data_IF_541505064007
#
_entry.id   IF_541505064007
#
_cell.length_a   1.000
_cell.length_b   1.000
_cell.length_c   1.000
_cell.angle_alpha   90.00
_cell.angle_beta   90.00
_cell.angle_gamma   90.00
#
_symmetry.space_group_name_H-M   'P 1'
#
loop_
_entity.id
_entity.type
_entity.pdbx_description
1 polymer ?
#
# COMPACT_ATOMS: atom_id res chain seq x y z
N UNK A 1 -37.64 12.33 1.35
CA UNK A 1 -36.92 12.60 1.79
C UNK A 1 -35.97 11.27 1.61
N UNK A 2 -35.91 10.77 1.03
CA UNK A 2 -35.18 9.93 0.84
C UNK A 2 -33.85 10.12 1.15
N UNK A 3 -33.87 10.01 1.70
CA UNK A 3 -32.44 10.67 1.60
C UNK A 3 -30.73 10.44 1.17
N UNK A 4 -30.38 11.24 0.60
CA UNK A 4 -29.25 10.65 -0.05
C UNK A 4 -28.13 10.17 0.71
N UNK A 5 -28.44 10.31 2.17
CA UNK A 5 -27.34 9.75 2.84
C UNK A 5 -27.36 8.07 2.77
N UNK A 6 -28.04 7.50 2.59
CA UNK A 6 -28.43 6.13 2.59
C UNK A 6 -27.58 5.66 1.40
N UNK A 7 -27.21 6.37 0.24
CA UNK A 7 -26.89 5.89 -0.84
C UNK A 7 -24.83 6.48 -0.77
N UNK A 8 -24.58 7.05 0.37
CA UNK A 8 -23.31 7.80 -0.18
C UNK A 8 -22.61 6.87 1.18
N UNK A 9 -21.39 6.49 0.41
CA UNK A 9 -20.80 5.70 1.33
C UNK A 9 -19.40 6.83 2.30
N UNK A 10 -19.06 6.74 3.31
CA UNK A 10 -18.10 7.51 4.05
C UNK A 10 -16.70 6.91 2.90
N UNK A 11 -15.87 7.81 3.83
CA UNK A 11 -14.42 6.90 3.86
C UNK A 11 -14.33 5.91 4.29
N UNK A 12 -14.75 5.65 5.46
CA UNK A 12 -14.39 4.55 6.13
C UNK A 12 -15.28 3.32 5.65
N UNK A 13 -16.35 3.42 5.25
CA UNK A 13 -17.39 2.16 4.18
C UNK A 13 -16.07 1.94 3.25
N UNK A 14 -15.94 3.05 2.57
CA UNK A 14 -14.73 2.73 1.54
C UNK A 14 -13.95 1.66 1.44
N UNK A 15 -12.98 2.73 3.04
CA UNK A 15 -11.75 1.85 2.98
C UNK A 15 -11.98 0.58 3.48
N UNK A 16 -13.36 0.19 4.33
CA UNK A 16 -13.49 -1.22 4.68
C UNK A 16 -13.77 -2.15 3.91
N UNK A 17 -15.04 -1.89 2.85
CA UNK A 17 -15.05 -1.95 1.94
C UNK A 17 -14.11 -3.08 1.27
N UNK A 18 -12.84 -1.81 0.96
CA UNK A 18 -11.85 -2.34 0.03
C UNK A 18 -10.73 -3.11 0.58
N UNK A 19 -10.70 -3.09 1.94
CA UNK A 19 -9.90 -4.19 2.75
C UNK A 19 -10.51 -5.55 2.67
N UNK A 20 -11.78 -5.37 2.62
CA UNK A 20 -12.87 -6.71 2.55
C UNK A 20 -12.69 -7.53 1.27
N UNK A 21 -12.18 -6.59 0.09
CA UNK A 21 -11.84 -7.23 -1.27
C UNK A 21 -10.99 -7.92 -1.09
N UNK A 22 -9.85 -7.15 -0.65
CA UNK A 22 -8.52 -7.64 -0.67
C UNK A 22 -8.34 -8.83 -0.15
N UNK A 23 -9.22 -9.20 1.13
CA UNK A 23 -9.02 -10.37 1.54
C UNK A 23 -9.79 -11.08 0.71
N UNK A 24 -10.42 -10.95 -0.04
CA UNK A 24 -11.50 -11.81 -0.76
C UNK A 24 -11.08 -12.29 -2.17
N UNK A 25 -9.47 -11.54 -1.98
CA UNK A 25 -9.19 -11.99 -3.38
C UNK A 25 -9.56 -11.35 -5.17
N UNK A 26 -9.63 -9.68 -4.53
CA UNK A 26 -10.52 -9.20 -5.88
C UNK A 26 -9.70 -7.80 -5.88
N UNK A 27 -8.32 -8.03 -5.95
CA UNK A 27 -7.85 -6.29 -5.98
C UNK A 27 -7.96 -5.65 -6.87
N UNK A 28 -8.62 -5.91 -8.09
CA UNK A 28 -8.63 -4.94 -9.45
C UNK A 28 -10.31 -3.82 -8.67
N UNK A 29 -10.88 -4.74 -8.10
CA UNK A 29 -12.45 -4.31 -7.58
C UNK A 29 -11.65 -3.35 -6.09
N UNK A 30 -11.09 -3.88 -5.67
CA UNK A 30 -10.55 -3.20 -4.06
C UNK A 30 -9.67 -1.78 -4.55
N UNK A 31 -8.82 -1.74 -5.43
CA UNK A 31 -8.00 -0.51 -6.19
C UNK A 31 -9.35 0.65 -6.28
N UNK A 32 -10.09 -0.37 -7.10
CA UNK A 32 -11.70 1.06 -7.32
C UNK A 32 -11.70 1.37 -6.46
N UNK A 33 -12.54 0.59 -5.54
CA UNK A 33 -12.64 0.99 -4.12
C UNK A 33 -12.20 2.14 -3.09
N UNK A 34 -10.85 2.04 -3.30
CA UNK A 34 -9.50 2.40 -2.47
C UNK A 34 -9.17 3.59 -3.14
N UNK A 35 -9.51 3.77 -4.31
CA UNK A 35 -9.25 5.16 -5.49
C UNK A 35 -10.10 5.94 -4.85
N UNK A 36 -11.61 5.55 -4.50
CA UNK A 36 -12.32 6.84 -4.14
C UNK A 36 -12.09 7.08 -3.01
N UNK A 37 -11.82 6.14 -2.07
CA UNK A 37 -11.44 6.64 -0.50
C UNK A 37 -10.44 7.78 -0.75
N UNK A 38 -9.63 7.37 -1.84
CA UNK A 38 -8.09 8.45 -1.73
C UNK A 38 -8.62 9.51 -2.70
N UNK A 39 -9.75 9.77 -3.54
CA UNK A 39 -10.52 10.85 -3.48
C UNK A 39 -10.62 11.69 -2.48
N UNK A 40 -11.58 11.03 -1.38
CA UNK A 40 -12.03 12.20 -0.75
C UNK A 40 -10.91 12.51 0.17
N UNK A 41 -9.72 11.56 0.82
CA UNK A 41 -9.28 11.88 1.97
C UNK A 41 -7.59 11.40 0.76
N UNK A 42 -6.96 12.38 0.34
CA UNK A 42 -5.94 12.45 -0.36
C UNK A 42 -4.70 11.88 0.69
N UNK A 43 -4.33 12.57 1.54
CA UNK A 43 -3.53 12.74 3.10
C UNK A 43 -3.50 11.80 4.18
N UNK A 44 -4.06 10.75 3.56
CA UNK A 44 -4.54 9.34 4.62
C UNK A 44 -3.49 8.31 4.22
N UNK A 45 -2.37 8.45 5.09
CA UNK A 45 -1.42 7.13 4.95
C UNK A 45 -1.80 5.68 4.78
N UNK A 46 -2.85 5.46 5.84
CA UNK A 46 -3.56 4.05 5.25
C UNK A 46 -4.38 3.71 4.25
N UNK A 47 -4.99 4.69 3.57
CA UNK A 47 -5.80 4.54 2.43
C UNK A 47 -5.09 4.23 1.37
N UNK A 48 -3.74 4.86 1.25
CA UNK A 48 -2.48 4.90 0.04
C UNK A 48 -1.66 3.82 0.26
N UNK A 49 -1.54 3.33 1.27
CA UNK A 49 -0.49 1.78 1.69
C UNK A 49 -1.80 0.58 0.86
N UNK A 50 -3.24 0.91 1.62
CA UNK A 50 -4.26 -0.38 0.83
C UNK A 50 -4.01 -0.07 -0.54
N UNK A 51 -4.35 0.61 -1.27
CA UNK A 51 -4.80 1.30 -2.42
C UNK A 51 -3.62 0.49 -3.41
N UNK A 52 -2.62 0.85 -2.54
CA UNK A 52 -0.81 0.01 -3.12
C UNK A 52 -0.88 -1.45 -3.16
N UNK A 53 -1.24 -1.92 -1.90
CA UNK A 53 -1.62 -3.71 -1.91
C UNK A 53 -2.17 -3.82 -3.02
N UNK A 54 -3.47 -3.32 -3.22
CA UNK A 54 -4.58 -3.73 -4.18
C UNK A 54 -4.08 -3.57 -5.90
N UNK A 55 -3.29 -2.32 -6.14
CA UNK A 55 -2.40 -1.99 -7.27
C UNK A 55 -1.72 -3.01 -7.10
N UNK A 56 -0.68 -3.20 -6.56
CA UNK A 56 -0.09 -4.35 -6.39
C UNK A 56 0.13 -5.99 -6.94
N UNK A 57 -1.09 -6.35 -5.94
CA UNK A 57 -1.79 -7.76 -6.47
C UNK A 57 -2.86 -7.33 -7.86
N UNK A 58 -3.22 -6.57 -8.11
CA UNK A 58 -3.65 -6.57 -9.69
C UNK A 58 -2.80 -6.69 -11.04
N UNK A 59 -1.36 -6.31 -10.61
CA UNK A 59 -0.30 -6.30 -11.61
C UNK A 59 0.25 -5.13 -11.85
N UNK A 60 -0.45 -4.38 -10.72
CA UNK A 60 -0.29 -2.30 -11.73
C UNK A 60 0.37 -2.21 -10.81
N UNK A 61 2.24 -2.45 -11.04
CA UNK A 61 3.13 -2.21 -9.99
C UNK A 61 3.99 -1.00 -10.25
N UNK A 62 3.83 -0.29 -11.53
CA UNK A 62 4.44 1.16 -11.17
C UNK A 62 3.31 2.20 -10.19
N UNK A 63 2.38 1.93 -10.57
CA UNK A 63 0.96 2.72 -9.84
C UNK A 63 1.11 2.36 -8.57
N UNK A 64 1.09 0.95 -8.16
CA UNK A 64 1.47 0.38 -6.52
C UNK A 64 2.56 1.34 -6.10
N UNK A 65 3.45 1.32 -6.78
CA UNK A 65 4.87 2.06 -6.15
C UNK A 65 4.44 3.51 -5.73
N UNK A 66 3.95 4.11 -6.52
CA UNK A 66 3.62 5.22 -6.64
C UNK A 66 2.99 5.85 -5.10
N UNK A 67 1.58 4.52 -5.08
CA UNK A 67 1.08 5.12 -3.21
C UNK A 67 1.79 4.28 -2.78
N UNK A 68 2.62 3.15 -2.28
CA UNK A 68 3.42 3.38 -1.34
C UNK A 68 4.26 4.61 -0.96
N UNK A 69 4.86 4.77 -1.58
CA UNK A 69 6.00 6.12 -2.19
C UNK A 69 5.35 7.04 -1.40
N UNK A 70 3.91 7.60 -1.13
CA UNK A 70 3.31 8.78 -0.64
C UNK A 70 2.95 8.32 0.54
N UNK A 71 2.76 6.89 0.73
CA UNK A 71 2.42 6.13 2.34
C UNK A 71 3.68 6.90 2.91
N UNK A 72 4.36 6.06 2.64
CA UNK A 72 5.99 6.15 3.48
C UNK A 72 6.00 7.72 3.64
N UNK A 73 5.98 8.66 2.58
CA UNK A 73 6.07 10.18 2.81
C UNK A 73 5.10 10.52 4.06
N UNK A 74 3.83 10.36 3.87
CA UNK A 74 2.87 10.86 5.01
C UNK A 74 3.04 9.77 6.32
N UNK A 75 3.54 8.86 6.34
CA UNK A 75 3.74 7.97 7.82
C UNK A 75 5.21 7.07 7.50
N UNK A 76 6.30 8.17 7.89
CA UNK A 76 7.52 7.34 7.49
C UNK A 76 8.22 5.91 8.50
N UNK A 77 7.37 6.24 9.66
CA UNK A 77 7.74 5.09 10.55
C UNK A 77 7.18 3.91 10.66
N UNK A 78 6.33 3.66 9.64
CA UNK A 78 5.38 2.51 9.02
C UNK A 78 6.23 1.25 8.00
N UNK A 79 6.58 0.81 8.93
CA UNK A 79 7.92 -0.39 8.70
C UNK A 79 7.39 -1.29 7.49
N UNK A 80 5.98 -1.55 7.27
CA UNK A 80 5.31 -1.93 6.22
C UNK A 80 5.15 -1.21 5.27
N UNK A 81 4.80 -0.33 5.11
CA UNK A 81 4.86 0.51 4.05
C UNK A 81 5.82 0.82 3.07
N UNK A 82 7.56 0.93 4.13
CA UNK A 82 8.71 0.64 3.55
C UNK A 82 8.69 -0.54 3.20
N UNK A 83 8.41 -1.61 3.37
CA UNK A 83 8.68 -2.85 2.99
C UNK A 83 7.77 -3.78 1.44
N UNK A 84 6.45 -2.73 1.78
CA UNK A 84 6.04 -3.15 0.70
C UNK A 84 6.89 -2.08 -0.66
N UNK A 85 7.14 -1.13 -0.65
CA UNK A 85 7.71 -0.31 -1.30
C UNK A 85 8.89 -0.78 -1.89
N UNK A 86 9.89 -1.60 -1.25
CA UNK A 86 10.91 -1.97 -1.50
C UNK A 86 10.47 -2.92 -2.47
N UNK A 87 9.21 -4.28 -1.96
CA UNK A 87 8.77 -5.02 -3.48
C UNK A 87 8.71 -4.67 -4.58
N UNK A 88 7.95 -3.26 -4.17
CA UNK A 88 7.71 -2.75 -5.82
C UNK A 88 8.48 -2.07 -6.75
N UNK A 89 9.78 -1.51 -5.91
CA UNK A 89 10.70 -0.64 -6.74
C UNK A 89 11.74 -1.97 -7.19
N UNK A 90 11.33 -3.22 -6.37
CA UNK A 90 12.13 -4.51 -6.75
C UNK A 90 11.81 -4.82 -8.46
N UNK A 91 10.58 -4.52 -8.09
CA UNK A 91 9.54 -5.02 -9.44
C UNK A 91 10.34 -4.29 -10.33
N UNK A 92 10.18 -2.81 -10.05
CA UNK A 92 9.72 -1.76 -11.52
C UNK A 92 11.51 -1.57 -11.52
N UNK A 93 11.91 -2.80 -11.37
CA UNK A 93 13.68 -2.38 -11.69
C UNK A 93 14.67 -1.03 -11.31
N UNK A 94 14.33 -0.94 -9.47
CA UNK A 94 14.49 0.37 -9.23
C UNK A 94 15.74 -0.56 -7.99
N UNK A 95 16.31 -1.28 -8.29
CA UNK A 95 16.98 -2.17 -7.03
C UNK A 95 17.91 -1.67 -5.86
N UNK A 96 18.29 0.10 -6.20
CA UNK A 96 19.00 0.65 -5.37
C UNK A 96 17.93 1.27 -4.12
N UNK A 97 17.20 1.18 -5.15
CA UNK A 97 15.89 2.31 -3.81
C UNK A 97 15.13 0.68 -3.40
N UNK A 98 14.92 0.01 -3.85
CA UNK A 98 14.80 -1.27 -3.34
C UNK A 98 15.61 -1.47 -1.54
N UNK A 99 16.63 -1.96 -1.78
CA UNK A 99 17.36 -1.75 -0.68
C UNK A 99 17.54 -0.90 0.06
N UNK A 100 17.19 0.46 0.09
CA UNK A 100 17.47 1.56 0.81
C UNK A 100 15.80 1.41 1.61
N UNK A 101 14.77 1.20 1.40
CA UNK A 101 13.49 0.62 1.79
C UNK A 101 13.30 -0.26 2.82
N UNK A 102 13.68 -1.54 1.97
CA UNK A 102 14.55 -2.92 2.57
C UNK A 102 15.03 -2.63 3.86
N UNK A 103 16.04 -1.54 3.84
CA UNK A 103 16.57 -2.17 5.14
C UNK A 103 16.19 -0.54 6.31
N UNK A 104 15.35 0.03 5.99
CA UNK A 104 14.45 0.98 6.69
C UNK A 104 13.41 -0.16 7.12
N UNK A 105 12.73 -0.79 6.60
CA UNK A 105 11.99 -1.47 7.18
C UNK A 105 12.28 -2.15 8.22
N UNK A 106 13.35 -3.55 8.37
CA UNK A 106 14.60 -3.71 8.85
C UNK A 106 15.10 -2.75 10.25
N UNK A 107 14.68 -1.60 10.00
CA UNK A 107 15.35 -0.82 11.24
C UNK A 107 14.61 -0.61 11.99
N UNK A 108 13.09 -0.69 11.39
CA UNK A 108 12.06 -0.40 12.06
C UNK A 108 11.69 -1.07 12.69
N UNK A 109 11.27 -2.27 12.50
CA UNK A 109 10.82 -3.91 13.03
C UNK A 109 11.78 -5.01 12.57
N UNK A 110 13.05 -5.16 13.93
CA UNK A 110 14.35 -6.12 13.22
C UNK A 110 13.61 -7.46 13.04
N UNK A 111 12.19 -7.83 13.70
CA UNK A 111 12.07 -9.16 14.15
C UNK A 111 11.41 -9.48 13.23
N UNK A 112 11.22 -9.33 12.18
CA UNK A 112 10.05 -9.04 11.18
C UNK A 112 11.07 -10.39 9.92
N UNK A 113 11.44 -11.54 10.14
CA UNK A 113 11.98 -12.30 9.41
C UNK A 113 12.06 -12.06 7.52
N UNK A 114 10.81 -11.69 7.43
CA UNK A 114 10.17 -11.45 5.99
C UNK A 114 11.23 -10.34 5.68
N UNK A 115 10.98 -9.23 6.27
CA UNK A 115 11.55 -8.26 6.04
C UNK A 115 13.38 -8.33 5.83
N UNK A 116 13.92 -9.05 6.90
CA UNK A 116 15.56 -9.33 6.47
C UNK A 116 15.75 -10.45 5.20
N UNK A 117 14.96 -11.36 4.92
CA UNK A 117 15.03 -11.80 4.09
C UNK A 117 14.98 -11.74 2.51
N UNK A 118 14.17 -10.34 2.13
CA UNK A 118 14.08 -9.04 1.17
C UNK A 118 15.14 -8.56 1.17
N UNK A 119 15.76 -8.15 2.32
CA UNK A 119 17.28 -7.26 2.64
C UNK A 119 18.13 -8.16 1.77
N UNK A 120 18.00 -9.66 2.68
CA UNK A 120 19.38 -10.03 2.46
C UNK A 120 19.24 -10.62 0.74
N UNK A 121 18.29 -10.79 0.06
CA UNK A 121 18.44 -10.81 -1.34
C UNK A 121 18.75 -9.69 -2.24
N UNK A 122 18.28 -8.71 -1.83
CA UNK A 122 18.39 -7.29 -2.43
C UNK A 122 20.11 -7.36 -2.40
N UNK A 123 20.79 -7.63 -1.67
CA UNK A 123 22.37 -7.53 -1.21
C UNK A 123 23.34 -7.88 -1.90
N UNK A 124 22.60 -9.73 -2.24
CA UNK A 124 23.60 -10.72 -2.79
C UNK A 124 24.05 -10.39 -3.74
#
# INVERSE_FOLDING_TARGET
>A
MYSSDRTQETVYDLFERGRRLLEQGHPHQAAMVLGRAKLLEPEKASIREALGRALYMAGRTRQARREFAKAVALNPSDDYAHFALALACERTGQRDRARGHARLAVALHTEVTEYQSVLERLTA
#
